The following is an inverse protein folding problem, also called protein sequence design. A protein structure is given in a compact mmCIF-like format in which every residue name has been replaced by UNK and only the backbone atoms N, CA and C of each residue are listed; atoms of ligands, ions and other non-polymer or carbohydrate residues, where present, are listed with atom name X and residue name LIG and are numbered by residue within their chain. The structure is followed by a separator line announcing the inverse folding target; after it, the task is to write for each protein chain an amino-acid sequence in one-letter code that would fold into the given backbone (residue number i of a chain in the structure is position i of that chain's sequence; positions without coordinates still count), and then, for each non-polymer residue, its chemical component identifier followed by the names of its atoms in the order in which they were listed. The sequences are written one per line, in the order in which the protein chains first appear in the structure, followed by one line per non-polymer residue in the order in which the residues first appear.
data_IF_195934611900
#
_entry.id   IF_195934611900
#
_cell.length_a   1.000
_cell.length_b   1.000
_cell.length_c   1.000
_cell.angle_alpha   90.00
_cell.angle_beta   90.00
_cell.angle_gamma   90.00
#
_symmetry.space_group_name_H-M   'P 1'
#
loop_
_entity.id
_entity.type
_entity.pdbx_description
1 polymer ?
#
# COMPACT_ATOMS: atom_id res chain seq x y z
N UNK A 1 12.68 -10.98 12.57
CA UNK A 1 11.71 -9.92 12.51
C UNK A 1 11.02 -10.02 11.65
N UNK A 2 9.84 -10.01 10.99
CA UNK A 2 8.88 -10.26 10.14
C UNK A 2 8.53 -8.70 9.68
N UNK A 3 8.15 -7.94 8.50
CA UNK A 3 7.32 -7.32 8.12
C UNK A 3 6.11 -7.24 9.10
N UNK A 4 5.97 -5.84 9.30
CA UNK A 4 4.68 -5.29 10.20
C UNK A 4 3.31 -4.78 9.48
N UNK A 5 3.78 -4.33 8.03
CA UNK A 5 3.29 -3.83 6.90
C UNK A 5 3.08 -4.48 5.64
N UNK A 6 2.04 -4.35 5.03
CA UNK A 6 1.87 -4.92 3.34
C UNK A 6 1.49 -3.96 2.96
N UNK A 7 1.75 -3.15 1.80
CA UNK A 7 0.89 -2.41 0.99
C UNK A 7 0.61 -3.09 -0.62
N UNK A 8 -0.45 -2.78 -0.74
CA UNK A 8 -0.98 -3.40 -2.33
C UNK A 8 -1.51 -2.29 -3.06
N UNK A 9 -1.07 -2.48 -4.61
CA UNK A 9 -2.15 -1.91 -5.69
C UNK A 9 -3.02 -3.14 -6.52
N UNK A 10 -4.40 -3.02 -6.23
CA UNK A 10 -5.22 -3.71 -7.00
C UNK A 10 -6.90 -3.60 -6.38
N UNK A 11 -7.82 -4.82 -7.36
CA UNK A 11 -8.50 -4.18 -6.94
C UNK A 11 -9.21 -4.83 -5.27
N UNK A 12 -10.21 -4.06 -4.66
CA UNK A 12 -10.44 -3.75 -3.32
C UNK A 12 -11.68 -5.07 -3.01
N UNK A 13 -12.01 -5.30 -4.14
CA UNK A 13 -13.11 -6.60 -3.69
C UNK A 13 -12.51 -7.80 -3.89
N UNK A 14 -11.04 -7.90 -4.77
CA UNK A 14 -10.24 -9.04 -4.51
C UNK A 14 -9.44 -9.19 -3.20
N UNK A 15 -8.62 -7.61 -2.68
CA UNK A 15 -7.78 -7.78 -1.69
C UNK A 15 -8.37 -8.02 -0.64
N UNK A 16 -9.34 -7.00 -0.49
CA UNK A 16 -10.34 -6.89 0.59
C UNK A 16 -10.54 -8.79 1.24
N UNK A 17 -10.66 -9.63 0.60
CA UNK A 17 -10.71 -11.18 0.89
C UNK A 17 -9.39 -11.08 2.30
N UNK A 18 -8.93 -10.88 2.14
CA UNK A 18 -7.30 -10.93 2.75
C UNK A 18 -7.15 -9.99 4.11
N UNK A 19 -7.86 -9.09 4.01
CA UNK A 19 -8.04 -8.10 5.31
C UNK A 19 -7.75 -6.64 4.59
N UNK A 20 -6.73 -6.59 3.45
CA UNK A 20 -6.63 -5.44 2.97
C UNK A 20 -7.37 -4.41 2.96
N UNK A 21 -6.99 -2.78 3.51
CA UNK A 21 -8.46 -1.70 3.25
C UNK A 21 -7.74 -0.38 2.82
N UNK A 22 -8.20 0.07 2.08
CA UNK A 22 -8.11 1.93 1.70
C UNK A 22 -7.77 2.52 2.85
N UNK A 23 -9.09 2.25 3.90
CA UNK A 23 -9.10 3.15 4.93
C UNK A 23 -7.31 3.38 5.53
N UNK A 24 -6.85 2.22 5.57
CA UNK A 24 -5.83 1.89 6.48
C UNK A 24 -4.54 3.17 5.46
N UNK A 25 -4.71 2.50 3.72
CA UNK A 25 -3.83 3.33 3.22
C UNK A 25 -3.44 4.70 2.77
N UNK A 26 -5.10 5.13 2.76
CA UNK A 26 -5.44 6.74 2.58
C UNK A 26 -4.74 7.66 3.48
N UNK A 27 -4.34 7.37 4.94
CA UNK A 27 -3.10 8.05 5.72
C UNK A 27 -1.80 7.67 5.41
N UNK A 28 -1.42 7.50 4.26
CA UNK A 28 0.09 7.87 3.36
C UNK A 28 -0.30 8.60 2.74
N UNK A 29 1.28 9.52 2.19
CA UNK A 29 1.08 9.91 0.92
C UNK A 29 1.93 8.71 -0.10
N UNK A 30 0.99 8.86 -1.01
CA UNK A 30 1.97 7.97 -2.08
C UNK A 30 1.58 8.58 -3.40
N UNK A 31 2.76 8.29 -4.56
CA UNK A 31 2.36 8.68 -5.94
C UNK A 31 0.94 7.80 -6.44
N UNK A 32 0.92 6.51 -5.71
CA UNK A 32 -0.16 5.41 -6.17
C UNK A 32 -1.47 5.83 -5.47
N UNK A 33 -1.54 6.81 -5.23
CA UNK A 33 -2.85 6.75 -4.01
C UNK A 33 -4.41 6.36 -5.14
N UNK A 34 -5.21 6.29 -4.41
CA UNK A 34 -6.38 6.02 -5.12
C UNK A 34 -6.89 4.56 -4.47
N UNK A 35 -8.75 4.35 -4.68
CA UNK A 35 -9.09 3.34 -4.37
C UNK A 35 -8.00 2.08 -4.19
N UNK A 36 -7.36 1.98 -5.44
CA UNK A 36 -6.72 0.56 -5.43
C UNK A 36 -5.63 0.16 -4.67
N UNK A 37 -4.88 1.50 -3.97
CA UNK A 37 -4.09 1.37 -2.78
C UNK A 37 -4.57 1.25 -1.50
N UNK A 38 -4.07 -0.58 -0.97
CA UNK A 38 -4.65 -0.53 0.50
C UNK A 38 -3.34 -1.39 1.13
N UNK A 39 -3.77 -1.27 2.34
CA UNK A 39 -2.53 -1.36 3.53
C UNK A 39 -3.21 -2.34 4.29
N UNK A 40 -2.57 -3.49 5.08
CA UNK A 40 -2.79 -4.63 5.95
C UNK A 40 -1.47 -4.65 7.10
N UNK A 41 -1.79 -4.21 8.15
CA UNK A 41 -0.21 -4.02 9.50
C UNK A 41 -0.51 -5.58 10.40
N UNK A 42 0.07 -5.68 10.95
CA UNK A 42 0.44 -6.63 12.17
C UNK A 42 1.27 -6.18 13.21
N UNK A 43 0.39 -5.68 14.40
CA UNK A 43 0.91 -5.37 15.39
C UNK A 43 1.07 -4.05 15.49
N UNK A 44 2.47 -3.35 15.67
CA UNK A 44 2.45 -2.13 15.97
C UNK A 44 3.63 -2.00 14.53
N UNK A 45 2.59 -1.13 13.49
CA UNK A 45 2.98 -0.71 12.74
C UNK A 45 2.79 1.16 12.35
N UNK A 46 3.52 1.67 10.94
CA UNK A 46 3.23 2.97 11.40
C UNK A 46 2.07 3.01 10.72
N UNK A 47 1.39 4.61 11.28
CA UNK A 47 0.21 4.47 10.49
C UNK A 47 -0.70 5.78 9.38
N UNK A 48 0.85 6.63 9.69
CA UNK A 48 0.87 7.54 8.12
C UNK A 48 2.64 7.68 7.73
N UNK A 49 2.34 8.29 6.75
CA UNK A 49 4.12 8.78 6.15
C UNK A 49 3.90 8.75 4.69
N UNK A 50 4.93 8.80 4.06
CA UNK A 50 5.18 8.67 2.55
C UNK A 50 5.78 6.95 2.00
N UNK A 51 4.86 6.41 1.50
CA UNK A 51 5.01 5.44 0.77
C UNK A 51 6.01 5.54 -0.71
N UNK A 52 6.83 5.04 -0.88
CA UNK A 52 8.28 5.54 -1.83
C UNK A 52 8.37 3.60 -2.12
N UNK A 53 7.83 3.37 -3.20
CA UNK A 53 8.06 2.37 -3.89
C UNK A 53 9.69 2.21 -4.62
N UNK A 54 10.66 0.99 -4.66
CA UNK A 54 11.50 0.70 -5.02
C UNK A 54 11.42 1.35 -6.75
N UNK A 55 12.66 1.86 -7.29
CA UNK A 55 12.73 2.61 -8.92
C UNK A 55 11.93 1.54 -10.14
N UNK A 56 11.89 0.21 -9.73
CA UNK A 56 11.89 -0.54 -10.78
C UNK A 56 10.16 -0.46 -10.67
N UNK A 57 9.28 0.14 -9.80
CA UNK A 57 8.08 0.04 -10.32
C UNK A 57 7.78 1.54 -10.46
N UNK A 58 8.85 2.40 -10.99
CA UNK A 58 8.41 3.64 -11.48
C UNK A 58 8.14 3.77 -12.68
N UNK A 59 7.42 4.78 -13.74
CA UNK A 59 6.95 5.04 -14.65
C UNK A 59 8.46 5.50 -15.71
N UNK A 60 9.07 5.77 -15.12
CA UNK A 60 10.34 5.90 -15.53
C UNK A 60 11.31 5.23 -16.49
N UNK A 61 11.15 4.09 -16.19
CA UNK A 61 11.85 2.78 -16.97
C UNK A 61 11.05 2.36 -18.33
N UNK A 62 9.90 2.75 -18.28
CA UNK A 62 9.20 2.31 -19.60
C UNK A 62 8.76 3.25 -20.62
N UNK A 63 9.22 4.33 -20.51
CA UNK A 63 10.00 5.49 -21.27
C UNK A 63 10.85 5.25 -22.58
#
# INVERSE_FOLDING_TARGET
AGEALAVVLGDPAYYGRFGYSHARAEKFESEYQGEALQALAWGEAPETGRLVYASAFSSALAA
#
